data_IF_043053992521
#
_entry.id   IF_043053992521
#
_cell.length_a   1.000
_cell.length_b   1.000
_cell.length_c   1.000
_cell.angle_alpha   90.00
_cell.angle_beta   90.00
_cell.angle_gamma   90.00
#
_symmetry.space_group_name_H-M   'P 1'
#
loop_
_entity.id
_entity.type
_entity.pdbx_description
1 polymer ?
#
# COMPACT_ATOMS: atom_id res chain seq x y z
N UNK A 1 25.88 -1.11 -13.77
CA UNK A 1 24.34 -1.17 -12.66
C UNK A 1 23.19 -0.68 -12.78
N UNK A 2 23.28 0.51 -13.12
CA UNK A 2 22.20 1.28 -13.12
C UNK A 2 20.81 0.81 -13.90
N UNK A 3 20.76 0.46 -15.13
CA UNK A 3 19.59 -0.08 -16.35
C UNK A 3 19.37 -1.55 -15.26
N UNK A 4 19.84 -2.85 -14.36
CA UNK A 4 19.38 -3.52 -14.14
C UNK A 4 18.55 -2.73 -12.67
N UNK A 5 19.41 -2.48 -12.03
CA UNK A 5 18.29 -1.47 -10.59
C UNK A 5 16.68 -0.96 -11.84
N UNK A 6 16.83 -0.09 -12.26
CA UNK A 6 15.78 0.42 -13.15
C UNK A 6 14.80 -0.89 -13.65
N UNK A 7 15.52 -1.69 -14.64
CA UNK A 7 14.29 -2.77 -14.78
C UNK A 7 14.14 -3.40 -13.70
N UNK A 8 14.20 -3.46 -12.56
CA UNK A 8 14.01 -4.80 -11.75
C UNK A 8 13.27 -3.36 -11.00
N UNK A 9 13.12 -2.32 -10.56
CA UNK A 9 12.21 -1.54 -9.53
C UNK A 9 10.73 -1.50 -10.64
N UNK A 10 10.73 -1.47 -12.47
CA UNK A 10 10.03 -1.34 -13.29
C UNK A 10 9.17 -2.79 -13.21
N UNK A 11 9.43 -3.96 -12.94
CA UNK A 11 8.91 -5.69 -13.16
C UNK A 11 8.43 -5.29 -11.48
N UNK A 12 8.81 -4.53 -10.32
CA UNK A 12 8.08 -5.56 -9.05
C UNK A 12 7.40 -3.75 -9.55
N UNK A 13 6.93 -2.90 -9.91
CA UNK A 13 5.75 -1.91 -9.89
C UNK A 13 5.21 -3.05 -11.11
N UNK A 14 5.42 -3.68 -12.33
CA UNK A 14 4.25 -3.97 -13.29
C UNK A 14 3.83 -5.14 -12.71
N UNK A 15 4.65 -5.99 -11.88
CA UNK A 15 3.68 -7.46 -11.57
C UNK A 15 3.14 -7.57 -9.75
N UNK A 16 4.31 -7.24 -8.93
CA UNK A 16 3.80 -7.74 -7.60
C UNK A 16 3.05 -6.16 -7.23
N UNK A 17 3.76 -5.23 -7.18
CA UNK A 17 3.02 -3.87 -7.00
C UNK A 17 1.16 -3.28 -7.47
N UNK A 18 1.09 -3.96 -9.12
CA UNK A 18 -0.14 -3.78 -9.66
C UNK A 18 -0.77 -4.91 -9.00
N UNK A 19 -0.64 -6.32 -8.76
CA UNK A 19 -1.44 -7.27 -8.28
C UNK A 19 -1.98 -6.84 -6.54
N UNK A 20 -0.84 -6.41 -5.97
CA UNK A 20 -1.16 -5.66 -4.60
C UNK A 20 -2.55 -4.87 -4.60
N UNK A 21 -2.30 -3.57 -5.42
CA UNK A 21 -2.93 -2.37 -5.83
C UNK A 21 -3.70 -2.30 -7.00
N UNK A 22 -5.33 -1.73 -6.80
CA UNK A 22 -6.21 -1.89 -7.83
C UNK A 22 -5.72 -0.54 -8.59
N UNK A 23 -5.56 0.51 -8.37
CA UNK A 23 -5.50 2.07 -8.52
C UNK A 23 -4.23 1.60 -9.47
N UNK A 24 -2.73 0.84 -8.76
CA UNK A 24 -1.71 0.85 -9.43
C UNK A 24 -1.85 -0.28 -10.93
N UNK A 25 -2.57 -1.30 -10.97
CA UNK A 25 -2.92 -2.35 -12.08
C UNK A 25 -4.03 -0.89 -12.44
N UNK A 26 -4.87 -0.63 -12.80
CA UNK A 26 -5.99 0.53 -13.72
C UNK A 26 -5.07 0.96 -13.96
N UNK A 27 -3.82 1.91 -13.52
CA UNK A 27 -3.01 3.08 -14.25
C UNK A 27 -1.96 2.50 -15.12
N UNK A 28 -1.31 1.09 -15.19
CA UNK A 28 -0.51 -0.04 -16.10
C UNK A 28 -1.46 -0.05 -16.86
N UNK A 29 -2.58 -1.07 -16.66
CA UNK A 29 -4.02 -1.48 -18.00
C UNK A 29 -4.03 0.13 -18.67
N UNK A 30 -4.66 1.67 -18.12
CA UNK A 30 -4.36 2.40 -18.90
C UNK A 30 -3.30 3.19 -19.65
N UNK A 31 -1.84 2.78 -19.00
CA UNK A 31 -1.13 2.64 -20.31
C UNK A 31 -0.29 2.53 -20.78
N UNK A 32 -1.05 0.57 -20.98
CA UNK A 32 -0.36 -0.24 -21.67
C UNK A 32 0.50 -0.22 -22.79
N UNK A 33 0.10 0.72 -23.86
CA UNK A 33 0.43 1.49 -24.66
C UNK A 33 1.85 1.94 -25.10
N UNK A 34 1.66 3.09 -24.54
CA UNK A 34 1.78 4.42 -24.43
C UNK A 34 2.91 4.68 -23.27
N UNK A 35 3.17 3.41 -22.20
CA UNK A 35 4.40 3.95 -20.66
C UNK A 35 3.00 4.62 -19.98
N UNK A 36 3.41 4.52 -18.97
CA UNK A 36 3.07 5.49 -17.02
C UNK A 36 3.75 5.59 -16.53
N UNK A 37 4.07 6.05 -15.83
CA UNK A 37 4.87 7.39 -14.91
C UNK A 37 4.27 7.30 -12.99
N UNK A 38 4.87 6.80 -12.51
CA UNK A 38 4.64 6.96 -10.94
C UNK A 38 5.20 8.11 -10.78
N UNK A 39 4.69 9.41 -11.50
CA UNK A 39 5.67 10.13 -10.75
C UNK A 39 5.07 11.24 -9.43
N UNK A 40 3.65 11.40 -9.06
CA UNK A 40 2.90 11.60 -8.20
C UNK A 40 3.28 11.13 -6.45
N UNK A 41 3.56 12.28 -5.53
CA UNK A 41 3.97 11.75 -4.09
C UNK A 41 3.09 10.56 -3.93
N UNK A 42 1.78 10.69 -4.32
CA UNK A 42 0.91 9.89 -3.31
C UNK A 42 0.81 8.18 -4.16
N UNK A 43 1.25 8.54 -4.94
CA UNK A 43 1.27 6.93 -5.68
C UNK A 43 2.49 6.16 -5.32
N UNK A 44 3.92 6.80 -5.05
CA UNK A 44 4.88 6.26 -4.34
C UNK A 44 4.24 6.21 -2.54
N UNK A 45 3.98 6.90 -2.09
CA UNK A 45 3.44 6.58 -0.63
C UNK A 45 2.48 5.24 -0.66
N UNK A 46 1.79 5.28 -1.99
CA UNK A 46 1.05 4.31 -1.75
C UNK A 46 1.88 2.43 -1.82
N UNK A 47 2.74 2.59 -2.76
CA UNK A 47 3.46 1.69 -2.50
C UNK A 47 3.98 1.15 -1.06
N UNK A 48 5.01 2.29 -0.65
CA UNK A 48 4.79 1.62 0.58
C UNK A 48 4.01 1.76 1.63
N UNK A 49 2.86 1.78 1.82
CA UNK A 49 1.65 1.79 2.96
C UNK A 49 1.04 0.26 2.70
N UNK A 50 1.41 -0.45 2.00
CA UNK A 50 1.00 -1.99 1.57
C UNK A 50 0.96 -2.28 2.91
N UNK A 51 1.97 -2.48 4.09
CA UNK A 51 1.87 -3.55 4.96
C UNK A 51 1.20 -2.48 6.28
N UNK A 52 1.15 -1.32 6.10
CA UNK A 52 -0.05 -0.34 6.83
C UNK A 52 -1.03 -0.56 6.81
N UNK A 53 -1.96 -0.54 5.34
CA UNK A 53 -2.82 -0.93 5.31
C UNK A 53 -3.46 -1.77 5.71
N UNK A 54 -3.13 -3.19 5.15
CA UNK A 54 -3.43 -4.40 5.40
C UNK A 54 -3.49 -4.51 6.97
N UNK A 55 -2.25 -3.91 7.98
CA UNK A 55 -2.70 -4.06 9.43
C UNK A 55 -3.56 -2.85 10.31
N UNK A 56 -3.91 -2.14 9.16
CA UNK A 56 -5.27 -1.27 9.44
C UNK A 56 -6.03 -2.16 9.27
N UNK A 57 -6.57 -2.95 8.89
CA UNK A 57 -7.62 -3.94 7.77
C UNK A 57 -7.30 -4.85 8.67
N UNK A 58 -6.41 -5.60 9.25
CA UNK A 58 -6.24 -6.86 10.27
C UNK A 58 -7.10 -6.59 11.78
N UNK A 59 -6.25 -5.32 11.79
CA UNK A 59 -7.26 -4.68 13.38
C UNK A 59 -8.75 -4.66 13.59
N UNK A 60 -9.04 -4.06 12.24
CA UNK A 60 -10.17 -3.67 12.20
C UNK A 60 -10.71 -5.01 12.12
N UNK A 61 -10.48 -5.81 11.62
CA UNK A 61 -11.33 -7.26 11.64
C UNK A 61 -11.18 -7.90 12.76
N UNK A 62 -9.96 -7.25 13.76
CA UNK A 62 -10.62 -7.74 15.05
C UNK A 62 -11.48 -7.57 16.28
N UNK A 63 -11.30 -6.30 16.07
CA UNK A 63 -11.61 -4.99 17.00
C UNK A 63 -13.13 -4.02 16.32
N UNK A 64 -13.44 -4.56 15.50
CA UNK A 64 -14.35 -3.50 14.74
C UNK A 64 -14.11 -2.43 14.65
N UNK A 65 -13.16 -1.70 15.09
CA UNK A 65 -12.99 -0.05 14.80
C UNK A 65 -11.54 0.36 14.31
N UNK A 66 -12.18 0.61 12.74
CA UNK A 66 -11.42 1.56 12.04
C UNK A 66 -9.80 2.44 12.32
N UNK A 67 -8.48 2.03 12.25
CA UNK A 67 -8.29 3.08 12.65
C UNK A 67 -7.18 3.31 11.76
N UNK A 68 -6.71 4.50 10.49
CA UNK A 68 -6.26 4.82 9.26
C UNK A 68 -4.95 4.90 9.93
N UNK A 69 -4.53 5.45 11.24
CA UNK A 69 -3.62 6.07 11.87
C UNK A 69 -2.06 5.94 11.48
N UNK A 70 -1.68 4.74 10.62
CA UNK A 70 -0.50 3.98 10.19
C UNK A 70 -0.36 4.63 8.99
N UNK A 71 -1.58 4.47 7.90
CA UNK A 71 -1.44 4.71 6.51
C UNK A 71 -1.16 6.52 6.38
N UNK A 72 -0.17 6.83 5.54
CA UNK A 72 0.64 8.14 5.28
C UNK A 72 -1.19 8.96 4.88
N UNK A 73 -1.39 10.04 4.98
CA UNK A 73 -2.51 11.31 5.12
C UNK A 73 -2.67 11.10 3.83
N UNK A 74 -1.25 11.31 3.04
CA UNK A 74 -2.06 11.84 1.37
C UNK A 74 -2.07 10.52 0.28
N UNK A 75 -1.92 8.84 1.23
CA UNK A 75 -2.98 7.86 0.23
C UNK A 75 -3.98 8.36 0.90
N UNK A 76 -4.59 8.17 2.20
CA UNK A 76 -5.91 8.92 2.85
C UNK A 76 -6.56 9.64 1.70
N UNK A 77 -6.22 10.63 1.89
CA UNK A 77 -7.00 11.86 0.75
C UNK A 77 -6.97 11.32 -0.53
N UNK A 78 -5.81 11.00 -1.36
CA UNK A 78 -6.02 10.36 -2.61
C UNK A 78 -6.81 9.49 -3.27
N UNK A 79 -6.93 8.70 -2.45
CA UNK A 79 -7.70 7.41 -2.74
C UNK A 79 -9.47 7.49 -2.02
N UNK A 80 -9.57 8.46 -1.17
CA UNK A 80 -10.72 8.66 -0.10
C UNK A 80 -10.98 7.66 0.48
N UNK A 81 -10.20 7.49 1.42
CA UNK A 81 -10.02 6.29 2.49
C UNK A 81 -10.65 6.44 3.98
N UNK A 82 -11.88 6.30 3.84
CA UNK A 82 -12.33 6.89 5.24
C UNK A 82 -13.07 6.35 6.02
N UNK A 83 -12.76 4.45 5.55
CA UNK A 83 -13.19 3.29 6.11
C UNK A 83 -12.65 2.27 5.96
N UNK A 84 -12.75 0.98 6.33
CA UNK A 84 -12.51 -0.06 5.89
C UNK A 84 -13.18 -0.87 4.79
N UNK A 85 -14.13 -0.10 3.83
CA UNK A 85 -14.29 -0.46 2.80
C UNK A 85 -13.91 -0.25 1.83
N UNK A 86 -13.70 1.27 2.03
CA UNK A 86 -12.69 1.75 1.00
C UNK A 86 -11.07 1.44 1.17
N UNK A 87 -10.76 1.02 2.07
CA UNK A 87 -9.25 0.48 1.37
C UNK A 87 -9.26 -1.10 1.39
N UNK A 88 -10.55 -1.80 1.17
CA UNK A 88 -10.18 -2.96 0.32
C UNK A 88 -10.61 -2.65 -1.03
N UNK A 89 -11.37 -1.61 -1.50
CA UNK A 89 -11.50 -0.72 -3.00
C UNK A 89 -9.58 -0.88 -3.39
N UNK A 90 -9.14 -0.43 -2.39
CA UNK A 90 -7.73 -0.18 -3.14
C UNK A 90 -6.85 -1.52 -3.00
N UNK A 91 -6.61 -2.10 -2.13
CA UNK A 91 -5.93 -3.10 -1.52
C UNK A 91 -6.43 -5.21 -2.19
N UNK A 92 -6.25 -5.07 -3.56
CA UNK A 92 -6.75 -6.39 -3.79
C UNK A 92 -5.84 -7.69 -2.95
N UNK A 93 -4.74 -7.61 -2.66
CA UNK A 93 -4.35 -8.77 -2.25
C UNK A 93 -3.60 -8.23 -0.59
N UNK A 94 -4.07 -8.99 0.24
CA UNK A 94 -3.62 -8.37 1.77
C UNK A 94 -2.64 -9.42 2.24
N UNK A 95 -1.44 -8.47 2.93
CA UNK A 95 -0.44 -9.44 3.78
C UNK A 95 -1.24 -10.04 5.25
N UNK A 96 -0.88 -11.35 5.45
CA UNK A 96 -1.44 -11.83 6.46
C UNK A 96 -0.22 -11.72 7.55
N UNK A 97 -0.10 -10.30 8.28
CA UNK A 97 0.68 -10.13 9.13
C UNK A 97 0.68 -11.79 10.21
N UNK A 98 1.82 -11.74 10.57
CA UNK A 98 1.96 -12.88 12.04
C UNK A 98 1.22 -12.07 13.12
N UNK A 99 0.77 -12.62 14.04
CA UNK A 99 0.07 -12.27 15.36
C UNK A 99 1.32 -11.68 16.22
N UNK A 100 2.35 -11.74 16.19
CA UNK A 100 3.22 -10.84 16.88
C UNK A 100 3.73 -9.57 16.62
N UNK A 101 3.57 -9.22 15.43
CA UNK A 101 4.03 -8.24 14.91
C UNK A 101 2.44 -7.35 14.50
N UNK A 102 1.23 -7.30 15.14
CA UNK A 102 0.14 -6.55 15.52
C UNK A 102 0.34 -5.85 16.44
N UNK A 103 0.93 -5.98 17.41
CA UNK A 103 1.59 -5.19 18.85
C UNK A 103 2.21 -3.91 18.31
N UNK A 104 2.02 -2.93 18.95
CA UNK A 104 2.22 -1.74 18.61
C UNK A 104 4.20 -2.07 19.40
N UNK A 105 4.91 -1.39 18.43
CA UNK A 105 6.22 -0.96 19.02
C UNK A 105 5.82 0.08 19.96
N UNK A 106 6.21 -1.03 21.06
CA UNK A 106 5.99 0.10 22.55
C UNK A 106 6.97 1.06 22.68
N UNK A 107 6.86 2.45 22.33
CA UNK A 107 7.51 3.34 22.41
C UNK A 107 8.19 3.81 23.92
N UNK A 108 9.30 2.51 23.82
CA UNK A 108 10.42 2.51 24.57
C UNK A 108 11.62 1.58 24.51
N UNK A 109 12.03 2.25 23.21
CA UNK A 109 13.60 2.10 23.25
C UNK A 109 14.79 3.18 23.37
N UNK A 110 14.79 3.34 24.66
CA UNK A 110 16.03 4.47 25.40
C UNK A 110 16.41 3.25 26.02
N UNK A 111 17.56 2.38 25.87
CA UNK A 111 18.93 3.28 25.97
C UNK A 111 19.70 4.13 25.00
#
# INVERSE_FOLDING_TARGET
>A
LDHVRKSAAQLIVMFPEALRFFPIRQKIIDGWENGVFLDKDEEKQLLVSWKDICTALVKWDKTKEWNSGYIRSKVLEKYKIQNEEDAFRVVDVMLNPRPDRLAKPNGNEEP
#
